data_IF_096164881759
#
_entry.id   IF_096164881759
#
_cell.length_a   1.000
_cell.length_b   1.000
_cell.length_c   1.000
_cell.angle_alpha   90.00
_cell.angle_beta   90.00
_cell.angle_gamma   90.00
#
_symmetry.space_group_name_H-M   'P 1'
#
loop_
_entity.id
_entity.type
_entity.pdbx_description
1 polymer ?
#
# COMPACT_ATOMS: atom_id res chain seq x y z
N UNK A 1 -10.50 -12.72 -31.73
CA UNK A 1 -10.17 -12.32 -30.61
C UNK A 1 -8.55 -11.53 -30.73
N UNK A 2 -9.10 -10.16 -30.36
CA UNK A 2 -7.94 -9.17 -30.04
C UNK A 2 -7.31 -9.20 -28.90
N UNK A 3 -5.78 -9.44 -29.40
CA UNK A 3 -5.12 -9.81 -28.08
C UNK A 3 -4.75 -8.51 -27.55
N UNK A 4 -5.09 -7.93 -26.33
CA UNK A 4 -5.37 -6.01 -26.47
C UNK A 4 -3.23 -6.43 -25.90
N UNK A 5 -2.63 -5.85 -26.49
CA UNK A 5 -1.25 -5.51 -25.93
C UNK A 5 -1.31 -4.64 -25.45
N UNK A 6 -0.94 -4.91 -23.67
CA UNK A 6 -0.64 -4.22 -22.35
C UNK A 6 0.96 -3.70 -22.78
N UNK A 7 1.01 -2.36 -22.93
CA UNK A 7 2.04 -1.82 -23.11
C UNK A 7 2.16 -1.75 -21.79
N UNK A 8 3.50 -1.17 -21.10
CA UNK A 8 4.17 -0.87 -19.86
C UNK A 8 3.55 0.69 -19.62
N UNK A 9 3.04 0.94 -18.45
CA UNK A 9 3.16 2.34 -18.61
C UNK A 9 3.86 2.87 -18.03
N UNK A 10 4.30 4.21 -18.51
CA UNK A 10 5.89 4.65 -18.38
C UNK A 10 5.57 5.75 -17.40
N UNK A 11 6.81 5.78 -17.28
CA UNK A 11 7.32 7.02 -15.76
C UNK A 11 6.30 8.69 -16.17
N UNK A 12 6.26 8.74 -17.21
CA UNK A 12 5.88 10.07 -17.92
C UNK A 12 4.48 10.33 -17.96
N UNK A 13 3.55 8.95 -18.29
CA UNK A 13 2.17 8.65 -17.61
C UNK A 13 1.81 8.55 -16.16
N UNK A 14 2.86 8.63 -15.39
CA UNK A 14 2.38 8.53 -14.23
C UNK A 14 2.67 9.84 -13.61
N UNK A 15 3.46 10.63 -14.07
CA UNK A 15 3.58 12.12 -13.72
C UNK A 15 2.69 13.31 -14.58
N UNK A 16 2.11 12.42 -15.71
CA UNK A 16 1.14 13.38 -16.00
C UNK A 16 0.09 12.62 -14.98
N UNK A 17 -0.53 11.75 -14.76
CA UNK A 17 -1.60 11.41 -14.03
C UNK A 17 -1.77 12.46 -12.40
N UNK A 18 -0.38 12.11 -12.00
CA UNK A 18 -0.04 13.43 -10.76
C UNK A 18 -0.40 14.21 -11.01
N UNK A 19 0.15 15.01 -12.38
CA UNK A 19 -0.10 16.75 -12.21
C UNK A 19 -1.23 17.00 -12.27
N UNK A 20 -2.21 16.26 -13.66
CA UNK A 20 -3.90 16.14 -13.69
C UNK A 20 -4.28 16.64 -12.27
N UNK A 21 -4.16 14.94 -11.26
CA UNK A 21 -4.79 15.04 -9.77
C UNK A 21 -4.29 16.39 -9.07
N UNK A 22 -2.97 16.93 -8.94
CA UNK A 22 -2.65 18.05 -8.38
C UNK A 22 -3.46 19.16 -8.38
N UNK A 23 -3.17 19.53 -9.75
CA UNK A 23 -3.98 20.30 -10.23
C UNK A 23 -5.55 20.94 -10.32
N UNK A 24 -6.44 19.53 -10.34
CA UNK A 24 -7.15 19.78 -9.75
C UNK A 24 -7.81 19.82 -8.51
N UNK A 25 -6.92 19.55 -7.68
CA UNK A 25 -7.13 19.46 -6.42
C UNK A 25 -6.45 20.71 -5.30
N UNK A 26 -5.54 21.58 -6.31
CA UNK A 26 -5.17 22.22 -6.22
C UNK A 26 -4.02 22.09 -5.10
N UNK A 27 -3.11 21.25 -5.47
CA UNK A 27 -2.40 20.47 -3.88
C UNK A 27 -0.67 20.75 -5.23
N UNK A 28 0.14 21.21 -3.99
CA UNK A 28 1.96 21.63 -4.51
C UNK A 28 2.40 19.70 -4.21
N UNK A 29 2.61 19.17 -5.39
CA UNK A 29 3.67 18.15 -4.85
C UNK A 29 5.14 18.64 -4.19
N UNK A 30 5.37 17.56 -2.65
CA UNK A 30 6.77 18.23 -2.72
C UNK A 30 8.07 16.91 -3.02
N UNK A 31 8.15 16.31 -2.23
CA UNK A 31 9.21 14.89 -2.92
C UNK A 31 8.46 13.70 -3.63
N UNK A 32 9.37 12.61 -3.83
CA UNK A 32 9.09 11.72 -4.94
C UNK A 32 9.56 10.96 -3.19
N UNK A 33 8.37 10.00 -2.55
CA UNK A 33 8.92 9.05 -1.21
C UNK A 33 9.15 7.95 -1.77
N UNK A 34 9.03 7.17 -2.89
CA UNK A 34 9.23 5.65 -3.57
C UNK A 34 8.60 5.63 -4.47
N UNK A 35 8.70 4.41 -4.91
CA UNK A 35 8.27 3.65 -6.60
C UNK A 35 8.82 2.34 -6.34
N UNK A 36 7.81 1.25 -7.39
CA UNK A 36 8.27 0.48 -7.93
C UNK A 36 7.22 -0.27 -8.94
N UNK A 37 7.11 -1.82 -8.67
CA UNK A 37 6.41 -2.37 -9.83
C UNK A 37 4.56 -2.25 -9.57
N UNK A 38 4.18 -1.65 -8.48
CA UNK A 38 3.32 -0.77 -8.39
C UNK A 38 2.65 0.10 -8.31
N UNK A 39 3.38 1.33 -8.64
CA UNK A 39 3.17 2.46 -8.79
C UNK A 39 4.19 3.59 -8.31
N UNK A 40 4.05 4.78 -8.25
CA UNK A 40 4.95 5.90 -7.65
C UNK A 40 4.31 6.43 -6.73
N UNK A 41 4.43 6.95 -5.26
CA UNK A 41 4.52 7.75 -4.53
C UNK A 41 5.00 9.10 -3.56
N UNK A 42 4.01 10.41 -3.83
CA UNK A 42 4.88 11.47 -3.51
C UNK A 42 4.30 12.35 -2.41
N UNK A 43 5.25 12.97 -1.52
CA UNK A 43 4.47 14.04 -0.73
C UNK A 43 3.76 15.18 -1.22
N UNK A 44 3.26 16.11 -0.48
CA UNK A 44 2.55 17.48 -1.21
C UNK A 44 3.02 17.83 0.13
N UNK A 45 2.80 19.24 -0.21
CA UNK A 45 3.12 20.60 0.93
C UNK A 45 2.16 20.63 2.03
N UNK A 46 0.87 19.96 1.58
CA UNK A 46 -0.45 19.37 3.13
C UNK A 46 0.33 18.07 3.55
N UNK A 47 0.11 17.35 4.70
CA UNK A 47 0.60 16.34 5.35
C UNK A 47 -0.25 15.24 4.75
N UNK A 48 -0.32 14.76 3.57
CA UNK A 48 -0.61 13.88 2.57
C UNK A 48 0.69 13.50 1.71
N UNK A 49 0.21 12.40 1.26
CA UNK A 49 1.18 11.36 -0.04
C UNK A 49 0.05 11.18 -0.97
N UNK A 50 -0.09 10.91 -2.00
CA UNK A 50 -0.45 10.83 -3.13
C UNK A 50 0.50 9.53 -3.43
N UNK A 51 -0.49 8.23 -4.07
CA UNK A 51 -0.07 6.95 -4.41
C UNK A 51 -0.20 7.34 -6.28
N UNK A 52 -0.08 6.99 -7.29
CA UNK A 52 -0.42 6.72 -8.36
C UNK A 52 0.48 5.20 -8.91
N UNK A 53 -0.27 4.29 -9.11
CA UNK A 53 -0.58 3.02 -9.13
C UNK A 53 -0.47 2.87 -10.99
N UNK A 54 0.35 1.81 -11.29
CA UNK A 54 0.94 1.11 -12.68
C UNK A 54 -0.69 0.31 -12.99
N UNK A 55 -1.09 -0.29 -12.27
CA UNK A 55 -2.38 -1.15 -13.02
C UNK A 55 -3.25 -0.99 -12.39
N UNK A 56 -4.22 -1.06 -12.59
CA UNK A 56 -6.00 -1.47 -12.50
C UNK A 56 -6.15 -2.18 -10.84
N UNK A 57 -5.32 -3.24 -11.31
CA UNK A 57 -5.63 -4.48 -10.04
C UNK A 57 -5.42 -4.03 -8.60
N UNK A 58 -3.69 -3.17 -8.97
CA UNK A 58 -2.74 -2.39 -7.68
C UNK A 58 -4.07 -1.62 -6.76
N UNK A 59 -4.47 -0.69 -7.91
CA UNK A 59 -5.19 0.60 -7.58
C UNK A 59 -6.57 0.00 -6.81
N UNK A 60 -7.19 -1.29 -7.50
CA UNK A 60 -8.64 -1.54 -6.58
C UNK A 60 -8.41 -2.23 -5.30
N UNK A 61 -7.08 -3.07 -5.31
CA UNK A 61 -6.79 -3.56 -4.17
C UNK A 61 -6.72 -2.86 -2.97
N UNK A 62 -5.36 -1.63 -3.01
CA UNK A 62 -5.63 -0.68 -1.89
C UNK A 62 -6.75 -0.19 -1.82
N UNK A 63 -7.74 0.49 -2.43
CA UNK A 63 -8.59 0.71 -2.30
C UNK A 63 -9.43 0.14 -1.56
N UNK A 64 -9.65 -1.04 -1.53
CA UNK A 64 -10.44 -2.14 -1.37
C UNK A 64 -10.43 -2.16 0.31
N UNK A 65 -9.20 -2.36 0.83
CA UNK A 65 -8.20 -2.12 2.13
C UNK A 65 -8.23 -1.33 2.81
N UNK A 66 -7.93 0.06 2.21
CA UNK A 66 -8.80 1.49 2.50
C UNK A 66 -10.09 1.73 3.09
N UNK A 67 -11.12 1.49 2.19
CA UNK A 67 -12.45 0.60 2.79
C UNK A 67 -12.16 0.13 3.87
N UNK A 68 -11.97 -0.93 4.09
CA UNK A 68 -12.13 -1.93 5.30
C UNK A 68 -11.36 -1.32 6.36
N UNK A 69 -10.05 -0.48 6.56
CA UNK A 69 -9.43 0.15 7.28
C UNK A 69 -10.34 1.36 7.35
N UNK A 70 -11.24 2.21 7.03
CA UNK A 70 -12.41 2.99 7.53
C UNK A 70 -13.32 2.39 8.19
N UNK A 71 -14.21 1.72 6.75
CA UNK A 71 -15.50 1.06 8.00
C UNK A 71 -14.72 0.38 9.30
N UNK A 72 -13.62 -0.42 9.40
CA UNK A 72 -13.60 -0.62 11.21
C UNK A 72 -12.72 0.53 12.02
N UNK A 73 -13.01 2.13 11.46
CA UNK A 73 -12.43 2.53 12.41
C UNK A 73 -10.52 2.35 12.98
N UNK A 74 -9.85 1.95 12.32
CA UNK A 74 -8.81 1.51 12.32
C UNK A 74 -7.68 2.59 11.93
N UNK A 75 -6.86 3.18 12.70
CA UNK A 75 -5.84 3.87 12.92
C UNK A 75 -4.67 3.73 12.95
N UNK A 76 -4.49 2.58 13.96
CA UNK A 76 -3.45 1.94 14.32
C UNK A 76 -3.72 0.67 14.58
N UNK A 77 -2.15 -0.33 14.62
CA UNK A 77 -2.07 -1.70 14.61
C UNK A 77 -1.32 -2.12 15.49
N UNK A 78 -1.55 -2.41 16.68
CA UNK A 78 -0.01 -2.82 17.60
C UNK A 78 0.94 -2.05 17.78
N UNK A 79 0.42 -0.38 18.19
CA UNK A 79 0.98 0.88 17.85
C UNK A 79 1.47 1.26 17.12
N UNK A 80 1.43 0.81 15.80
CA UNK A 80 2.08 1.11 14.17
C UNK A 80 0.13 2.15 13.45
N UNK A 81 1.08 3.03 13.16
CA UNK A 81 0.23 4.23 12.39
C UNK A 81 -0.17 3.56 11.11
N UNK A 82 -1.42 3.77 10.86
CA UNK A 82 -1.99 3.87 9.47
C UNK A 82 -2.23 4.73 9.13
N UNK A 83 -2.00 5.07 7.64
CA UNK A 83 -2.66 5.69 6.90
C UNK A 83 -4.33 6.28 6.62
N UNK A 84 -4.81 6.98 7.24
CA UNK A 84 -6.08 7.20 6.38
C UNK A 84 -6.36 7.53 5.08
N UNK A 85 -7.17 7.09 4.28
CA UNK A 85 -7.76 7.27 2.72
C UNK A 85 -8.10 8.71 3.08
N UNK A 86 -7.95 9.91 2.45
CA UNK A 86 -8.50 11.03 2.34
C UNK A 86 -8.96 11.29 1.09
N UNK A 87 -8.79 10.61 -0.33
CA UNK A 87 -9.58 10.86 -1.17
C UNK A 87 -8.81 9.87 -2.55
N UNK A 88 -9.68 9.86 -3.24
CA UNK A 88 -9.20 8.77 -5.15
C UNK A 88 -9.76 9.17 -5.76
N UNK A 89 -8.83 8.44 -7.01
CA UNK A 89 -9.37 9.51 -8.38
C UNK A 89 -9.23 8.08 -9.11
N UNK A 90 -10.34 7.53 -9.60
CA UNK A 90 -10.56 6.12 -9.88
C UNK A 90 -10.13 6.23 -11.74
N UNK A 91 -10.75 7.19 -12.15
CA UNK A 91 -9.98 7.31 -13.91
C UNK A 91 -8.50 7.72 -14.05
N UNK A 92 -7.62 8.01 -12.72
CA UNK A 92 -6.11 8.52 -12.60
C UNK A 92 -5.50 7.60 -11.73
N UNK A 93 -6.50 6.26 -11.15
CA UNK A 93 -5.74 5.34 -10.36
C UNK A 93 -4.97 5.99 -9.65
N UNK A 94 -5.33 6.76 -8.45
CA UNK A 94 -4.70 7.49 -7.49
C UNK A 94 -5.40 7.34 -6.34
N UNK A 95 -4.71 7.39 -5.18
CA UNK A 95 -4.90 7.31 -3.71
C UNK A 95 -4.44 8.57 -2.95
N UNK A 96 -4.85 9.76 -2.47
CA UNK A 96 -4.66 10.51 -1.69
C UNK A 96 -4.57 9.91 0.07
N UNK A 97 -3.72 9.50 0.81
CA UNK A 97 -3.82 9.23 1.91
C UNK A 97 -3.15 10.55 2.93
N UNK A 98 -3.15 10.62 4.17
CA UNK A 98 -2.73 10.56 5.36
C UNK A 98 -1.37 10.74 5.20
N UNK A 99 -0.19 11.43 5.30
CA UNK A 99 1.57 11.54 5.65
C UNK A 99 1.34 11.03 7.08
N UNK A 100 2.10 9.66 7.56
CA UNK A 100 2.32 9.35 9.09
C UNK A 100 4.08 9.49 8.87
N UNK A 101 4.10 9.37 10.85
CA UNK A 101 5.13 9.16 10.96
C UNK A 101 5.72 7.61 11.69
N UNK A 102 6.78 7.26 11.83
CA UNK A 102 6.97 6.05 12.11
C UNK A 102 6.60 5.86 13.67
N UNK A 103 6.02 4.62 13.83
CA UNK A 103 6.03 3.54 13.67
C UNK A 103 5.17 3.34 12.70
N UNK A 104 4.87 2.70 11.68
CA UNK A 104 3.96 3.13 10.52
C UNK A 104 3.36 1.22 9.87
N UNK A 105 2.22 1.30 9.51
CA UNK A 105 1.93 0.21 8.25
C UNK A 105 1.73 0.73 7.15
N UNK A 106 1.97 0.56 6.04
CA UNK A 106 1.95 1.06 4.66
C UNK A 106 2.06 0.15 3.42
N UNK A 107 1.64 0.80 2.09
CA UNK A 107 1.20 -0.29 1.13
C UNK A 107 0.65 -1.43 1.23
N UNK A 108 -0.39 -1.49 0.80
CA UNK A 108 -1.51 -2.39 0.67
C UNK A 108 -2.08 -2.75 -0.66
N UNK A 109 -1.29 -2.75 -1.47
CA UNK A 109 -1.45 -2.54 -3.03
C UNK A 109 -1.54 -4.31 -3.21
N UNK A 110 -0.49 -4.73 -2.72
CA UNK A 110 -0.53 -6.38 -2.53
C UNK A 110 -1.70 -7.20 -1.18
N UNK A 111 -2.21 -6.70 -0.42
CA UNK A 111 -3.21 -7.45 0.20
C UNK A 111 -4.67 -7.76 -0.06
N UNK A 112 -4.90 -8.88 0.52
CA UNK A 112 -6.04 -9.41 0.29
C UNK A 112 -7.40 -9.02 1.09
N UNK A 113 -8.64 -8.76 0.63
CA UNK A 113 -9.54 -8.65 1.72
C UNK A 113 -11.04 -9.83 1.78
N UNK A 114 -10.86 -10.30 3.29
CA UNK A 114 -11.57 -11.67 3.51
C UNK A 114 -10.90 -12.91 2.71
N UNK A 115 -9.59 -13.05 2.75
CA UNK A 115 -8.83 -13.54 2.15
C UNK A 115 -7.28 -13.20 1.42
N UNK A 116 -6.54 -14.06 2.10
CA UNK A 116 -5.90 -14.12 1.23
C UNK A 116 -5.50 -13.91 -1.00
N UNK A 117 -4.66 -13.21 -1.68
CA UNK A 117 -4.66 -13.30 -2.84
C UNK A 117 -4.33 -14.22 -3.33
N UNK A 118 -3.66 -15.17 -3.06
CA UNK A 118 -2.80 -16.36 -3.30
C UNK A 118 -3.19 -17.90 -2.03
N UNK A 119 -3.23 -18.80 -2.30
CA UNK A 119 -3.08 -20.01 -2.04
C UNK A 119 -1.99 -20.46 -2.11
N UNK A 120 -0.51 -20.41 -1.06
CA UNK A 120 0.82 -20.99 -0.96
C UNK A 120 0.70 -22.79 -0.48
N UNK A 121 1.52 -23.56 -1.24
CA UNK A 121 1.90 -24.95 -0.23
C UNK A 121 2.48 -24.11 0.94
N UNK A 122 2.65 -25.02 1.98
CA UNK A 122 2.83 -25.28 3.87
C UNK A 122 4.46 -24.84 3.01
N UNK A 123 5.23 -25.48 2.52
CA UNK A 123 6.62 -25.62 1.64
C UNK A 123 6.63 -23.58 1.92
N UNK A 124 5.85 -23.24 0.68
CA UNK A 124 6.40 -21.79 0.13
C UNK A 124 5.82 -20.99 1.47
N UNK A 125 4.80 -21.23 2.60
CA UNK A 125 4.91 -20.23 3.65
C UNK A 125 5.42 -20.71 4.14
N UNK A 126 6.55 -21.76 4.88
CA UNK A 126 7.35 -21.81 5.93
C UNK A 126 8.60 -21.15 5.06
N UNK A 127 9.15 -21.06 3.72
CA UNK A 127 10.09 -20.37 3.16
C UNK A 127 9.84 -18.79 3.26
N UNK A 128 8.46 -18.26 3.38
CA UNK A 128 8.09 -17.22 3.14
C UNK A 128 8.10 -16.31 4.53
N UNK A 129 7.95 -17.57 5.74
CA UNK A 129 7.98 -17.00 7.21
C UNK A 129 9.33 -16.74 7.99
N UNK A 130 10.25 -17.86 7.40
CA UNK A 130 11.53 -17.80 7.31
C UNK A 130 12.20 -16.62 7.05
N UNK A 131 12.26 -16.28 5.43
CA UNK A 131 12.60 -15.06 4.74
C UNK A 131 12.45 -13.89 5.63
N UNK A 132 11.11 -13.82 5.99
CA UNK A 132 10.29 -12.54 6.82
C UNK A 132 11.15 -12.59 8.39
N UNK A 133 11.31 -13.76 8.68
CA UNK A 133 12.38 -13.89 10.48
C UNK A 133 13.72 -13.27 9.96
N UNK A 134 14.13 -13.41 8.63
CA UNK A 134 15.46 -12.74 8.87
C UNK A 134 15.37 -11.10 8.29
N UNK A 135 14.42 -10.65 7.70
CA UNK A 135 14.45 -9.60 7.42
C UNK A 135 13.94 -8.51 8.78
N UNK A 136 13.67 -9.19 9.71
CA UNK A 136 12.98 -8.35 10.96
C UNK A 136 13.61 -8.82 12.44
N UNK A 137 15.00 -10.08 11.70
CA UNK A 137 15.39 -10.08 12.96
C UNK A 137 14.83 -10.03 14.26
N UNK A 138 14.88 -9.67 15.52
CA UNK A 138 14.30 -9.56 17.30
C UNK A 138 12.88 -8.86 16.93
N UNK A 139 12.67 -8.07 15.85
CA UNK A 139 11.56 -7.38 16.10
C UNK A 139 10.77 -8.14 15.11
N UNK A 140 10.81 -9.92 14.40
CA UNK A 140 9.63 -10.92 13.86
C UNK A 140 8.49 -10.78 14.77
N UNK A 141 8.53 -11.31 16.17
CA UNK A 141 7.27 -11.45 16.62
C UNK A 141 6.16 -10.29 17.10
N UNK A 142 6.99 -8.87 17.19
CA UNK A 142 6.14 -7.56 17.01
C UNK A 142 5.59 -8.01 15.17
N UNK A 143 6.39 -8.04 14.47
CA UNK A 143 5.49 -7.92 12.98
C UNK A 143 3.97 -9.28 12.87
N UNK A 144 5.06 -10.49 13.47
CA UNK A 144 3.51 -11.26 13.78
C UNK A 144 2.35 -11.03 13.98
N UNK A 145 2.11 -10.20 15.25
CA UNK A 145 1.43 -9.70 15.98
C UNK A 145 0.28 -8.99 15.17
N UNK A 146 1.39 -7.64 14.14
CA UNK A 146 1.19 -6.76 13.58
C UNK A 146 -0.17 -7.58 12.14
N UNK A 147 0.52 -8.75 12.04
CA UNK A 147 0.17 -9.33 10.42
C UNK A 147 -1.37 -9.87 11.17
N UNK A 148 -1.14 -10.58 12.46
CA UNK A 148 -2.37 -11.33 13.06
C UNK A 148 -3.75 -10.45 13.00
N UNK A 149 -2.85 -8.83 13.85
CA UNK A 149 -4.38 -7.78 14.11
C UNK A 149 -4.90 -7.28 12.84
N UNK A 150 -4.00 -7.12 11.30
CA UNK A 150 -4.78 -7.08 10.45
C UNK A 150 -5.51 -8.40 10.39
N UNK A 151 -5.00 -9.46 10.46
CA UNK A 151 -6.28 -10.66 9.48
C UNK A 151 -7.17 -10.90 10.68
N UNK A 152 -7.48 -10.49 11.75
CA UNK A 152 -8.37 -10.18 12.40
C UNK A 152 -9.72 -9.26 12.03
N UNK A 153 -8.93 -8.27 11.47
CA UNK A 153 -9.83 -7.12 10.53
C UNK A 153 -10.47 -7.77 8.94
N UNK A 154 -10.02 -8.66 8.69
CA UNK A 154 -10.00 -9.48 6.88
C UNK A 154 -9.16 -8.99 6.50
N UNK A 155 -7.87 -8.05 6.64
CA UNK A 155 -7.33 -7.67 5.84
C UNK A 155 -5.84 -8.77 6.25
N UNK A 156 -5.43 -9.16 4.82
CA UNK A 156 -4.38 -10.12 4.33
C UNK A 156 -2.88 -9.74 3.73
N UNK A 157 -1.89 -9.12 4.56
CA UNK A 157 -1.04 -8.32 4.55
C UNK A 157 0.17 -9.39 3.30
N UNK A 158 0.74 -9.17 2.32
CA UNK A 158 1.11 -10.03 1.32
C UNK A 158 2.46 -9.05 1.36
N UNK A 159 2.68 -8.01 1.34
CA UNK A 159 4.33 -7.59 1.51
C UNK A 159 4.67 -6.81 2.46
N UNK A 160 5.03 -8.01 2.97
CA UNK A 160 5.92 -7.53 4.48
C UNK A 160 6.89 -7.60 4.35
N UNK A 161 7.77 -6.21 4.80
CA UNK A 161 8.71 -6.05 4.39
C UNK A 161 9.26 -4.66 5.44
N UNK A 162 10.79 -4.42 5.98
CA UNK A 162 10.81 -3.25 6.83
C UNK A 162 10.48 -1.79 5.93
N UNK A 163 10.23 -1.38 4.60
CA UNK A 163 9.88 -0.12 3.77
C UNK A 163 8.55 -0.35 4.14
N UNK A 164 7.59 -1.30 4.72
CA UNK A 164 6.25 -1.59 4.29
C UNK A 164 5.73 -1.42 6.20
N UNK A 165 6.53 -2.13 7.12
CA UNK A 165 6.72 -1.46 8.44
C UNK A 165 8.04 -1.66 8.72
N UNK A 166 7.84 0.01 9.66
CA UNK A 166 8.49 0.71 10.04
C UNK A 166 8.54 1.02 11.45
N UNK A 167 9.51 0.41 11.97
CA UNK A 167 9.71 0.65 13.43
C UNK A 167 10.14 2.59 14.00
N UNK A 168 10.04 2.70 14.75
CA UNK A 168 10.92 3.87 15.53
C UNK A 168 12.50 3.94 15.10
#
# INVERSE_FOLDING_TARGET
MLVVMVFPVSDEDLRFRLTEYAKRRKLEIHEHLGGGIQGIVFSTYLPSAIKVFKRRVHYEREVAVYHRIKSRGISSVCGFTVPKPLRRHDELMIVEMELVVKPFVLDFASAGVDGPLFEYSAETLAEDEQRRKELFEDRWPTVKNIIAEFRMHGIYLSDVKPGNIMFE
#
